data_IF_081293032691
#
_entry.id   IF_081293032691
#
_cell.length_a   1.000
_cell.length_b   1.000
_cell.length_c   1.000
_cell.angle_alpha   90.00
_cell.angle_beta   90.00
_cell.angle_gamma   90.00
#
_symmetry.space_group_name_H-M   'P 1'
#
loop_
_entity.id
_entity.type
_entity.pdbx_description
1 polymer ?
#
# COMPACT_ATOMS: atom_id res chain seq x y z
N UNK A 1 10.17 15.10 -4.66
CA UNK A 1 10.49 14.17 -3.44
C UNK A 1 10.49 12.89 -3.29
N UNK A 2 11.27 11.71 -2.93
CA UNK A 2 11.26 10.67 -3.26
C UNK A 2 10.49 10.11 -2.17
N UNK A 3 9.38 8.96 -2.45
CA UNK A 3 8.68 8.82 -1.39
C UNK A 3 9.57 7.32 -0.62
N UNK A 4 8.40 7.84 0.28
CA UNK A 4 9.27 6.68 1.78
C UNK A 4 8.90 5.57 1.26
N UNK A 5 10.12 4.38 1.73
CA UNK A 5 9.52 3.45 1.90
C UNK A 5 8.76 2.58 2.80
N UNK A 6 7.77 2.07 3.12
CA UNK A 6 7.03 1.91 4.00
C UNK A 6 7.53 0.35 4.46
N UNK A 7 7.68 0.10 5.87
CA UNK A 7 7.65 -1.14 6.52
C UNK A 7 6.38 -1.86 6.08
N UNK A 8 7.05 -3.29 6.04
CA UNK A 8 5.13 -4.20 6.00
C UNK A 8 5.37 -5.33 6.72
N UNK A 9 4.30 -6.00 6.71
CA UNK A 9 4.22 -7.45 7.78
C UNK A 9 3.50 -8.14 6.74
N UNK A 10 3.90 -9.39 6.43
CA UNK A 10 4.12 -10.24 5.38
C UNK A 10 3.21 -11.65 6.06
N UNK A 11 1.82 -12.03 5.76
CA UNK A 11 1.82 -13.52 6.34
C UNK A 11 1.12 -13.79 5.14
N UNK A 12 1.13 -15.58 5.03
CA UNK A 12 0.38 -16.49 4.51
C UNK A 12 -0.95 -16.94 5.08
N UNK A 13 -1.96 -17.25 4.12
CA UNK A 13 -3.00 -17.60 4.81
C UNK A 13 -3.59 -19.03 3.47
N UNK A 14 -4.39 -19.59 3.99
CA UNK A 14 -4.86 -20.95 2.79
C UNK A 14 -5.57 -20.35 1.53
N UNK A 15 -5.76 -18.87 1.74
CA UNK A 15 -6.69 -17.89 0.11
C UNK A 15 -5.80 -17.05 -0.07
N UNK A 16 -5.22 -16.67 1.00
CA UNK A 16 -4.31 -15.10 0.09
C UNK A 16 -2.82 -14.98 0.83
N UNK A 17 -2.43 -13.87 0.57
CA UNK A 17 -1.25 -13.56 0.72
C UNK A 17 -1.29 -11.73 1.62
N UNK A 18 -1.62 -11.68 2.82
CA UNK A 18 -1.78 -10.60 3.48
C UNK A 18 -0.57 -9.61 4.18
N UNK A 19 -0.80 -8.61 3.29
CA UNK A 19 0.21 -7.57 3.48
C UNK A 19 -0.19 -6.27 4.28
N UNK A 20 0.11 -5.90 5.30
CA UNK A 20 -0.01 -5.05 6.58
C UNK A 20 0.99 -3.72 6.34
N UNK A 21 0.64 -2.43 6.20
CA UNK A 21 1.60 -1.46 6.48
C UNK A 21 1.04 -0.27 6.90
N UNK A 22 1.79 0.82 7.73
CA UNK A 22 1.43 2.14 8.32
C UNK A 22 1.49 2.93 6.72
N UNK A 23 0.20 3.64 6.96
CA UNK A 23 -0.19 4.89 5.98
C UNK A 23 -0.44 6.15 7.06
N UNK A 24 -0.01 6.65 7.77
CA UNK A 24 -0.61 7.65 8.62
C UNK A 24 -0.77 8.97 7.93
N UNK A 25 -2.17 9.85 7.90
CA UNK A 25 -2.12 10.92 7.71
C UNK A 25 -2.21 10.99 6.05
N UNK A 26 -2.63 9.86 5.59
CA UNK A 26 -3.63 9.80 4.23
C UNK A 26 -4.64 8.90 4.34
N UNK A 27 -5.32 9.02 3.10
CA UNK A 27 -7.12 8.52 2.99
C UNK A 27 -7.35 7.42 2.16
N UNK A 28 -7.85 6.94 1.85
CA UNK A 28 -8.28 6.10 0.76
C UNK A 28 -7.80 6.61 -0.16
N UNK A 29 -8.33 7.20 -1.04
CA UNK A 29 -8.36 8.36 -1.96
C UNK A 29 -7.06 8.30 -2.17
N UNK A 30 -6.00 8.78 -1.55
CA UNK A 30 -4.72 9.37 -1.74
C UNK A 30 -3.55 7.92 -2.06
N UNK A 31 -4.58 6.47 -1.83
CA UNK A 31 -3.44 5.53 -2.23
C UNK A 31 -4.34 4.62 -2.99
N UNK A 32 -2.71 4.41 -4.19
CA UNK A 32 -3.45 3.10 -5.41
C UNK A 32 -2.51 1.94 -4.81
N UNK A 33 -3.42 1.18 -5.59
CA UNK A 33 -2.66 -0.45 -5.30
C UNK A 33 -2.57 -0.74 -6.76
N UNK A 34 -1.45 -0.98 -7.38
CA UNK A 34 -1.03 -1.47 -8.84
C UNK A 34 -0.97 -3.51 -8.14
N UNK A 35 -1.52 -4.11 -9.09
CA UNK A 35 -1.57 -5.85 -9.07
C UNK A 35 -0.82 -5.94 -10.56
N UNK A 36 0.28 -6.78 -10.64
CA UNK A 36 0.87 -7.47 -11.91
C UNK A 36 1.33 -8.63 -11.90
N UNK A 37 1.79 -9.82 -12.88
CA UNK A 37 2.42 -10.52 -12.35
C UNK A 37 3.55 -10.98 -11.84
N UNK A 38 3.42 -11.50 -10.62
CA UNK A 38 4.74 -11.55 -9.81
C UNK A 38 4.78 -10.33 -8.82
N UNK A 39 4.44 -9.32 -8.72
CA UNK A 39 4.86 -8.26 -7.76
C UNK A 39 3.66 -7.05 -7.61
N UNK A 40 3.38 -6.71 -6.55
CA UNK A 40 2.22 -6.07 -6.28
C UNK A 40 2.59 -4.50 -5.43
N UNK A 41 2.51 -3.54 -6.13
CA UNK A 41 2.77 -2.07 -5.64
C UNK A 41 1.75 -1.31 -5.00
N UNK A 42 2.35 -0.55 -4.33
CA UNK A 42 1.22 0.67 -3.42
C UNK A 42 1.47 1.80 -3.21
N UNK A 43 1.38 3.07 -3.46
CA UNK A 43 1.60 4.48 -3.16
C UNK A 43 0.85 4.96 -2.32
N UNK A 44 1.51 6.15 -1.66
CA UNK A 44 0.27 7.31 -1.83
C UNK A 44 0.77 8.37 -2.22
N UNK A 45 0.10 9.35 -2.78
CA UNK A 45 0.53 10.62 -2.92
C UNK A 45 0.88 11.75 -1.79
N UNK A 46 2.14 12.49 -1.68
CA UNK A 46 2.35 13.75 -0.89
C UNK A 46 1.35 14.14 -1.05
N UNK A 47 0.55 15.20 0.05
CA UNK A 47 -0.17 16.22 0.26
C UNK A 47 0.52 17.29 0.65
N UNK A 48 0.10 18.22 -0.09
CA UNK A 48 0.32 19.54 0.65
C UNK A 48 0.07 19.97 1.37
N UNK A 49 1.31 19.92 2.83
CA UNK A 49 0.59 21.21 3.76
C UNK A 49 0.17 22.30 3.96
N UNK A 50 1.05 22.74 2.69
CA UNK A 50 0.97 24.00 3.16
C UNK A 50 2.65 24.26 3.10
N UNK A 51 3.25 25.45 3.20
CA UNK A 51 4.40 25.83 3.61
C UNK A 51 4.98 26.22 4.93
N UNK A 52 5.70 25.54 5.57
CA UNK A 52 5.65 25.36 7.19
C UNK A 52 7.29 25.20 7.47
N UNK A 53 7.89 26.02 8.54
CA UNK A 53 8.89 26.33 9.12
C UNK A 53 8.95 25.13 10.35
N UNK A 54 9.90 24.53 10.02
CA UNK A 54 9.82 23.05 11.25
C UNK A 54 11.08 23.29 11.60
N UNK A 55 10.98 23.18 13.11
CA UNK A 55 12.50 23.41 14.13
C UNK A 55 12.99 21.96 14.19
N UNK A 56 12.36 20.86 13.51
CA UNK A 56 12.33 19.70 13.75
C UNK A 56 11.56 18.79 12.53
N UNK A 57 12.41 18.30 11.49
CA UNK A 57 11.44 17.37 10.71
C UNK A 57 11.68 16.10 9.84
N UNK A 58 11.48 15.23 10.94
CA UNK A 58 11.68 13.84 10.81
C UNK A 58 10.73 13.35 10.13
N UNK A 59 9.60 13.64 9.44
CA UNK A 59 8.53 12.73 9.64
C UNK A 59 7.34 13.75 8.02
N UNK A 60 7.36 13.17 7.27
CA UNK A 60 6.47 13.41 5.85
C UNK A 60 5.06 12.76 5.81
N UNK A 61 4.34 13.67 5.66
CA UNK A 61 2.57 13.66 5.43
C UNK A 61 2.67 12.68 3.75
N UNK A 62 2.70 11.54 3.41
CA UNK A 62 2.06 11.23 2.41
C UNK A 62 3.70 10.65 1.54
N UNK A 63 2.78 10.21 0.36
CA UNK A 63 4.64 10.18 -0.57
C UNK A 63 4.99 8.71 0.27
N UNK A 64 4.32 7.94 0.44
CA UNK A 64 4.67 6.46 0.57
C UNK A 64 4.59 5.16 -0.21
N UNK A 65 5.55 4.39 -0.85
CA UNK A 65 5.80 3.87 -1.68
C UNK A 65 6.49 2.16 -1.31
N UNK A 66 5.60 1.14 -1.83
CA UNK A 66 6.24 -0.01 -1.31
C UNK A 66 5.55 -0.64 -2.37
N UNK A 67 6.95 -1.90 -2.87
CA UNK A 67 6.52 -2.86 -3.89
C UNK A 67 6.83 -4.43 -3.29
N UNK A 68 6.46 -5.49 -3.44
CA UNK A 68 6.73 -6.21 -2.94
C UNK A 68 6.05 -7.55 -3.91
N UNK A 69 7.69 -8.59 -3.99
CA UNK A 69 7.64 -9.51 -4.66
C UNK A 69 6.40 -10.61 -4.59
N UNK A 70 5.49 -11.46 -5.39
CA UNK A 70 4.71 -12.29 -4.81
C UNK A 70 5.02 -13.73 -5.32
N UNK A 71 5.11 -14.76 -4.07
CA UNK A 71 5.15 -16.27 -4.38
C UNK A 71 4.48 -16.44 -5.65
N UNK A 72 4.33 -17.90 -6.32
CA UNK A 72 3.96 -18.26 -7.14
C UNK A 72 2.88 -18.62 -6.09
N UNK A 73 1.73 -18.83 -7.75
CA UNK A 73 0.80 -19.09 -7.18
C UNK A 73 -0.81 -17.76 -6.51
N UNK A 74 0.04 -16.42 -6.34
CA UNK A 74 -0.62 -15.03 -5.97
C UNK A 74 -0.89 -14.40 -7.06
N UNK A 75 -1.43 -13.83 -6.98
CA UNK A 75 -2.04 -12.51 -7.54
C UNK A 75 -3.01 -12.86 -8.76
N UNK A 76 -4.05 -13.26 -8.30
CA UNK A 76 -5.39 -13.73 -8.76
C UNK A 76 -6.33 -12.57 -8.44
N UNK A 77 -5.59 -11.42 -7.63
CA UNK A 77 -6.83 -10.78 -7.60
C UNK A 77 -6.46 -10.19 -5.91
N UNK A 78 -6.85 -8.65 -5.85
CA UNK A 78 -6.66 -8.36 -4.67
C UNK A 78 -7.51 -7.14 -4.07
N UNK A 79 -7.62 -7.74 -2.88
CA UNK A 79 -8.46 -6.18 -2.02
C UNK A 79 -7.78 -5.59 -0.83
N UNK A 80 -8.40 -4.53 -0.51
CA UNK A 80 -7.39 -3.29 -0.11
C UNK A 80 -8.44 -3.04 1.20
N UNK A 81 -7.76 -2.16 2.39
CA UNK A 81 -8.70 -1.22 3.01
C UNK A 81 -7.67 -0.50 3.80
N UNK A 82 -8.25 0.83 4.02
CA UNK A 82 -7.54 1.69 4.84
C UNK A 82 -7.86 1.72 6.08
N UNK A 83 -7.69 1.64 6.96
CA UNK A 83 -8.60 1.89 8.56
C UNK A 83 -7.34 2.76 9.15
N UNK A 84 -7.64 3.55 10.27
CA UNK A 84 -7.05 4.20 11.53
C UNK A 84 -5.45 4.03 10.98
N UNK A 85 -5.14 4.65 9.83
CA UNK A 85 -3.65 4.99 9.37
C UNK A 85 -3.00 3.44 8.57
N UNK A 86 -3.70 2.49 8.74
CA UNK A 86 -3.34 1.03 8.37
C UNK A 86 -3.76 0.51 6.91
N UNK A 87 -3.22 0.09 6.31
CA UNK A 87 -3.59 -0.22 4.99
C UNK A 87 -3.36 -1.94 4.95
N UNK A 88 -4.12 -2.79 4.57
CA UNK A 88 -4.22 -3.94 4.85
C UNK A 88 -4.45 -4.48 3.68
N UNK A 89 -3.99 -4.98 2.83
CA UNK A 89 -4.11 -6.06 1.89
C UNK A 89 -3.74 -7.25 1.60
N UNK A 90 -5.03 -8.07 0.45
CA UNK A 90 -5.21 -9.10 0.08
C UNK A 90 -5.24 -10.12 -0.96
N UNK A 91 -3.73 -10.47 -1.49
CA UNK A 91 -3.42 -10.62 -2.92
C UNK A 91 -3.97 -12.17 -2.83
N UNK A 92 -4.72 -12.42 -3.34
CA UNK A 92 -5.74 -13.60 -3.38
C UNK A 92 -4.87 -14.44 -4.53
N UNK A 93 -5.32 -16.12 -4.11
CA UNK A 93 -4.50 -17.05 -5.23
C UNK A 93 -5.30 -17.14 -6.67
N UNK A 94 -4.55 -17.67 -7.73
CA UNK A 94 -5.21 -17.90 -8.86
C UNK A 94 -4.02 -17.23 -10.32
N UNK A 95 -4.87 -17.44 -11.37
CA UNK A 95 -3.72 -16.91 -12.19
C UNK A 95 -3.59 -15.36 -12.19
N UNK A 96 -2.32 -14.76 -12.67
CA UNK A 96 -1.89 -13.78 -12.51
C UNK A 96 -2.63 -12.49 -13.42
N UNK A 97 -2.60 -11.02 -12.38
CA UNK A 97 -3.69 -10.29 -13.10
C UNK A 97 -2.93 -9.22 -12.99
N UNK A 98 -3.46 -8.00 -13.72
CA UNK A 98 -2.97 -6.95 -13.85
C UNK A 98 -3.91 -5.57 -13.42
N UNK A 99 -4.13 -4.85 -12.16
CA UNK A 99 -5.16 -4.34 -11.92
C UNK A 99 -4.80 -3.32 -10.87
N UNK A 100 -5.48 -2.35 -11.18
CA UNK A 100 -5.51 -0.97 -10.05
C UNK A 100 -6.53 -0.72 -9.76
N UNK A 101 -6.48 -0.36 -8.34
CA UNK A 101 -7.22 -0.57 -7.24
C UNK A 101 -7.18 0.66 -6.24
N UNK A 102 -7.92 1.09 -5.64
CA UNK A 102 -8.03 1.87 -4.49
C UNK A 102 -8.51 1.38 -2.73
N UNK A 103 -8.02 1.58 -1.99
CA UNK A 103 -8.58 0.81 -0.93
C UNK A 103 -10.33 1.27 -0.52
N UNK A 104 -10.45 0.47 0.33
CA UNK A 104 -11.85 1.13 0.96
C UNK A 104 -11.25 1.59 1.75
N UNK A 105 -12.56 2.42 2.33
CA UNK A 105 -12.53 3.22 3.95
C UNK A 105 -13.25 1.39 4.65
N UNK A 106 -12.08 1.13 5.60
CA UNK A 106 -12.58 0.10 6.14
C UNK A 106 -12.74 0.01 8.21
#
# INVERSE_FOLDING_TARGET
MTPQRVPVNVHETSEALVIVAPLPAVTAKDVTIELRPGSVRFWANLRSAGPRDYLIHEWHYGGYEREIDLPAGFGGGVEASLSNGQLALRVLKGEPQTLTIQPSNG
#
